data_IF_554039823699
#
_entry.id   IF_554039823699
#
_cell.length_a   1.000
_cell.length_b   1.000
_cell.length_c   1.000
_cell.angle_alpha   90.00
_cell.angle_beta   90.00
_cell.angle_gamma   90.00
#
_symmetry.space_group_name_H-M   'P 1'
#
loop_
_entity.id
_entity.type
_entity.pdbx_description
1 polymer ?
#
# COMPACT_ATOMS: atom_id res chain seq x y z
N UNK A 1 -14.95 2.60 20.98
CA UNK A 1 -13.89 3.37 19.91
C UNK A 1 -12.50 3.28 18.87
N UNK A 2 -12.67 2.54 18.00
CA UNK A 2 -11.89 1.71 16.99
C UNK A 2 -11.82 2.70 15.36
N UNK A 3 -12.57 3.33 15.08
CA UNK A 3 -12.90 3.84 13.60
C UNK A 3 -11.80 5.03 13.33
N UNK A 4 -11.31 5.80 14.65
CA UNK A 4 -10.24 6.84 13.90
C UNK A 4 -8.38 5.70 14.04
N UNK A 5 -8.25 4.44 14.37
CA UNK A 5 -7.04 3.57 14.03
C UNK A 5 -7.05 3.25 12.79
N UNK A 6 -8.47 3.31 11.99
CA UNK A 6 -8.38 2.08 10.80
C UNK A 6 -8.49 3.32 9.76
N UNK A 7 -8.50 4.53 9.98
CA UNK A 7 -8.73 5.40 8.95
C UNK A 7 -6.90 5.69 8.90
N UNK A 8 -5.83 6.11 10.05
CA UNK A 8 -5.22 6.53 10.08
C UNK A 8 -3.77 5.25 9.59
N UNK A 9 -4.09 3.95 9.46
CA UNK A 9 -3.44 3.12 9.03
C UNK A 9 -4.01 2.62 7.95
N UNK A 10 -5.12 3.44 6.95
CA UNK A 10 -5.43 3.49 5.76
C UNK A 10 -4.58 4.77 4.75
N UNK A 11 -4.52 5.64 5.53
CA UNK A 11 -3.82 7.00 5.07
C UNK A 11 -2.20 6.35 4.92
N UNK A 12 -1.98 6.31 6.62
CA UNK A 12 -0.18 5.61 6.26
C UNK A 12 0.31 4.47 4.85
N UNK A 13 -0.80 3.32 4.64
CA UNK A 13 -0.63 2.19 4.09
C UNK A 13 -0.32 3.27 2.38
N UNK A 14 -1.58 4.31 2.42
CA UNK A 14 -1.63 4.61 1.05
C UNK A 14 -0.93 5.88 0.85
N UNK A 15 -0.32 6.41 1.56
CA UNK A 15 1.23 7.18 1.49
C UNK A 15 2.80 6.57 1.42
N UNK A 16 2.52 5.25 1.48
CA UNK A 16 3.70 4.11 1.70
C UNK A 16 3.52 3.50 -0.01
N UNK A 17 2.09 3.42 -0.31
CA UNK A 17 1.83 3.25 -1.99
C UNK A 17 2.39 3.75 -2.81
N UNK A 18 2.00 5.32 -2.55
CA UNK A 18 2.50 6.67 -3.18
C UNK A 18 4.05 6.33 -2.96
N UNK A 19 4.37 6.12 -2.06
CA UNK A 19 5.97 6.43 -2.11
C UNK A 19 6.52 6.13 -2.85
N UNK A 20 6.62 4.26 -3.33
CA UNK A 20 7.12 3.20 -3.55
C UNK A 20 6.70 3.22 -5.10
N UNK A 21 5.81 3.44 -5.35
CA UNK A 21 5.80 3.70 -7.12
C UNK A 21 6.02 5.21 -7.47
N UNK A 22 6.18 6.63 -6.50
CA UNK A 22 7.56 7.55 -7.34
C UNK A 22 8.98 6.67 -7.02
N UNK A 23 9.37 5.95 -6.31
CA UNK A 23 10.64 5.56 -6.20
C UNK A 23 11.00 4.78 -7.28
N UNK A 24 9.68 3.67 -7.38
CA UNK A 24 9.98 2.83 -8.76
C UNK A 24 10.20 3.98 -9.80
N UNK A 25 9.36 4.55 -10.52
CA UNK A 25 9.73 5.39 -11.52
C UNK A 25 10.22 6.28 -11.76
N UNK A 26 11.47 7.13 -11.09
CA UNK A 26 12.06 7.38 -10.96
C UNK A 26 13.85 6.66 -10.75
N UNK A 27 13.76 5.09 -9.98
CA UNK A 27 14.71 4.42 -10.52
C UNK A 27 14.47 3.74 -12.23
N UNK A 28 13.46 3.34 -12.35
CA UNK A 28 13.10 3.32 -13.85
C UNK A 28 13.88 4.25 -14.51
N UNK A 29 13.76 5.13 -14.69
CA UNK A 29 14.19 6.89 -15.23
C UNK A 29 15.64 6.41 -15.18
N UNK A 30 16.19 6.28 -14.49
CA UNK A 30 17.64 5.92 -13.72
C UNK A 30 18.26 5.20 -14.96
N UNK A 31 17.45 4.32 -14.90
CA UNK A 31 18.07 2.88 -15.39
C UNK A 31 18.75 1.85 -14.92
N UNK A 32 17.57 1.90 -13.39
CA UNK A 32 17.49 0.90 -12.72
C UNK A 32 17.51 -0.78 -13.60
N UNK A 33 18.28 -1.56 -13.22
CA UNK A 33 18.19 -3.05 -13.26
C UNK A 33 16.88 -3.48 -13.26
N UNK A 34 16.83 -4.71 -13.56
CA UNK A 34 15.21 -5.70 -13.81
C UNK A 34 14.92 -5.94 -12.37
N UNK A 35 15.76 -6.28 -11.69
CA UNK A 35 16.00 -7.16 -10.65
C UNK A 35 15.76 -5.91 -9.71
N UNK A 36 15.64 -4.76 -9.48
CA UNK A 36 15.57 -3.78 -8.43
C UNK A 36 14.10 -3.42 -8.93
N UNK A 37 13.83 -2.84 -10.55
CA UNK A 37 12.41 -2.63 -10.71
C UNK A 37 11.26 -4.16 -9.94
N UNK A 38 12.02 -5.26 -10.03
CA UNK A 38 11.14 -6.27 -9.60
C UNK A 38 10.76 -6.51 -8.05
N UNK A 39 11.49 -5.87 -7.52
CA UNK A 39 12.24 -5.84 -5.81
C UNK A 39 10.78 -4.46 -5.36
N UNK A 40 10.64 -3.60 -6.30
CA UNK A 40 9.99 -2.64 -5.97
C UNK A 40 8.43 -2.42 -6.29
N UNK A 41 8.09 -3.43 -7.50
CA UNK A 41 6.90 -4.49 -7.74
C UNK A 41 6.45 -5.24 -6.43
N UNK A 42 7.02 -6.53 -5.91
CA UNK A 42 6.73 -7.11 -5.35
C UNK A 42 6.44 -6.17 -3.93
N UNK A 43 7.06 -5.25 -3.42
CA UNK A 43 6.47 -4.47 -2.45
C UNK A 43 5.72 -3.88 -3.00
N UNK A 44 5.02 -2.99 -3.74
CA UNK A 44 4.01 -2.52 -4.07
C UNK A 44 2.95 -3.63 -3.93
N UNK A 45 2.90 -5.01 -4.72
CA UNK A 45 2.19 -5.65 -4.02
C UNK A 45 1.68 -6.11 -2.71
N UNK A 46 3.07 -5.92 -2.29
CA UNK A 46 2.21 -6.27 -0.92
C UNK A 46 2.00 -5.15 0.41
N UNK A 47 1.77 -4.12 -0.41
CA UNK A 47 1.02 -2.59 0.25
C UNK A 47 -0.61 -2.61 -0.16
N UNK A 48 -0.28 -3.32 -1.38
CA UNK A 48 -1.85 -3.67 -2.18
C UNK A 48 -2.66 -4.30 -1.41
N UNK A 49 -2.10 -5.72 -1.46
CA UNK A 49 -2.58 -6.64 -0.35
C UNK A 49 -3.25 -6.01 0.80
N UNK A 50 -2.36 -5.40 1.51
CA UNK A 50 -2.78 -4.93 3.47
C UNK A 50 -3.82 -4.27 3.02
N UNK A 51 -3.31 -3.16 2.03
CA UNK A 51 -4.34 -2.45 1.78
C UNK A 51 -6.16 -3.27 1.54
N UNK A 52 -5.93 -3.80 0.44
CA UNK A 52 -6.93 -4.82 0.39
C UNK A 52 -7.65 -5.63 1.83
N UNK A 53 -6.83 -5.87 2.53
CA UNK A 53 -7.46 -6.59 4.40
C UNK A 53 -8.17 -5.18 4.73
N UNK A 54 -7.49 -4.53 5.10
CA UNK A 54 -7.99 -3.05 6.01
C UNK A 54 -9.15 -3.03 5.29
N UNK A 55 -9.61 -2.85 4.00
CA UNK A 55 -10.56 -2.56 3.55
C UNK A 55 -11.65 -3.40 3.81
N UNK A 56 -11.52 -4.60 3.66
CA UNK A 56 -12.17 -5.94 4.08
C UNK A 56 -12.84 -5.90 5.16
N UNK A 57 -11.60 -5.89 6.25
CA UNK A 57 -11.96 -5.59 7.76
C UNK A 57 -12.76 -4.67 7.86
N UNK A 58 -12.64 -3.47 7.99
CA UNK A 58 -13.12 -2.44 7.78
C UNK A 58 -15.06 -2.03 7.38
N UNK A 59 -14.79 -3.20 6.30
CA UNK A 59 -16.29 -3.08 5.43
C UNK A 59 -17.17 -4.31 6.20
N UNK A 60 -16.69 -5.59 7.22
CA UNK A 60 -16.95 -6.49 8.19
C UNK A 60 -17.32 -5.86 9.08
N UNK A 61 -17.09 -4.94 10.04
CA UNK A 61 -16.97 -3.65 10.93
C UNK A 61 -18.22 -3.13 10.34
N UNK A 62 -18.37 -2.70 9.58
CA UNK A 62 -19.68 -1.42 9.42
C UNK A 62 -20.87 -2.60 9.02
N UNK A 63 -21.25 -3.95 8.60
CA UNK A 63 -22.36 -4.59 8.15
C UNK A 63 -22.42 -5.48 9.44
N UNK A 64 -21.90 -5.51 10.37
CA UNK A 64 -22.39 -6.14 11.94
C UNK A 64 -22.69 -5.29 13.04
N UNK A 65 -22.57 -3.87 12.57
CA UNK A 65 -23.37 -2.65 13.70
C UNK A 65 -24.46 -2.37 13.18
#
# INVERSE_FOLDING_TARGET
>A
MIVGNNFHQLDDLVLQLKGLVLVRKFREQGGADTDELTMYGEEIERVRDRLAELVQTGRTDRVAA
#
